data_IF_289178948580
#
_entry.id   IF_289178948580
#
_cell.length_a   1.000
_cell.length_b   1.000
_cell.length_c   1.000
_cell.angle_alpha   90.00
_cell.angle_beta   90.00
_cell.angle_gamma   90.00
#
_symmetry.space_group_name_H-M   'P 1'
#
loop_
_entity.id
_entity.type
_entity.pdbx_description
1 polymer ?
#
# COMPACT_ATOMS: atom_id res chain seq x y z
N UNK A 1 1.10 -9.79 -11.85
CA UNK A 1 1.66 -10.38 -12.62
C UNK A 1 3.42 -10.42 -12.31
N UNK A 2 4.12 -11.38 -12.42
CA UNK A 2 5.69 -11.48 -11.72
C UNK A 2 6.26 -11.08 -12.98
N UNK A 3 5.86 -11.07 -14.27
CA UNK A 3 6.99 -10.41 -15.45
C UNK A 3 8.73 -11.38 -15.07
N UNK A 4 9.63 -11.23 -16.27
CA UNK A 4 10.79 -11.91 -15.87
C UNK A 4 11.15 -11.75 -14.72
N UNK A 5 11.09 -10.86 -13.88
CA UNK A 5 11.79 -10.57 -13.01
C UNK A 5 13.29 -9.77 -12.94
N UNK A 6 13.88 -9.38 -13.91
CA UNK A 6 14.82 -8.84 -14.80
C UNK A 6 14.84 -7.98 -15.32
N UNK A 7 14.95 -6.85 -15.21
CA UNK A 7 15.14 -5.68 -15.90
C UNK A 7 16.54 -5.13 -16.46
N UNK A 8 16.71 -4.25 -16.99
CA UNK A 8 17.96 -3.41 -17.67
C UNK A 8 18.10 -2.32 -17.27
N UNK A 9 18.80 -1.19 -16.84
CA UNK A 9 19.47 0.25 -16.41
C UNK A 9 19.31 0.67 -18.03
N UNK A 10 19.54 2.08 -18.00
CA UNK A 10 19.86 2.49 -19.12
C UNK A 10 21.01 2.12 -19.79
N UNK A 11 22.46 2.05 -19.45
CA UNK A 11 23.53 1.48 -18.70
C UNK A 11 23.32 -0.57 -19.45
N UNK A 12 22.72 -0.99 -19.39
CA UNK A 12 22.44 -2.73 -19.79
C UNK A 12 23.29 -3.00 -18.78
N UNK A 13 22.89 -2.87 -17.69
CA UNK A 13 23.27 -3.76 -16.33
C UNK A 13 21.83 -4.30 -15.76
N UNK A 14 21.86 -5.55 -15.41
CA UNK A 14 20.51 -6.22 -14.98
C UNK A 14 20.45 -5.65 -13.56
N UNK A 15 19.35 -5.38 -13.07
CA UNK A 15 18.42 -5.18 -12.17
C UNK A 15 17.17 -6.02 -11.99
N UNK A 16 17.63 -6.72 -10.98
CA UNK A 16 16.08 -7.35 -10.04
C UNK A 16 14.92 -7.10 -9.74
N UNK A 17 14.14 -7.00 -10.26
CA UNK A 17 12.81 -6.16 -9.95
C UNK A 17 12.14 -7.14 -8.90
N UNK A 18 10.68 -6.93 -8.44
CA UNK A 18 10.12 -7.38 -6.57
C UNK A 18 9.99 -8.41 -6.76
N UNK A 19 9.75 -9.72 -8.06
CA UNK A 19 9.84 -11.10 -7.42
C UNK A 19 10.75 -11.96 -7.06
N UNK A 20 11.97 -11.43 -7.41
CA UNK A 20 13.04 -11.95 -7.18
C UNK A 20 13.94 -11.23 -5.68
N UNK A 21 13.23 -9.98 -5.83
CA UNK A 21 13.93 -9.19 -4.07
C UNK A 21 13.07 -9.76 -2.77
N UNK A 22 11.86 -9.92 -3.55
CA UNK A 22 10.98 -10.15 -1.95
C UNK A 22 11.31 -11.78 -1.71
N UNK A 23 11.63 -12.72 -3.26
CA UNK A 23 12.16 -14.42 -2.77
C UNK A 23 13.36 -14.25 -2.07
N UNK A 24 14.64 -13.19 -2.54
CA UNK A 24 15.91 -13.51 -1.59
C UNK A 24 15.36 -13.11 0.19
N UNK A 25 14.50 -11.89 0.11
CA UNK A 25 14.78 -11.91 1.57
C UNK A 25 13.78 -13.06 2.07
N UNK A 26 12.80 -13.82 1.74
CA UNK A 26 11.48 -14.37 1.96
C UNK A 26 12.47 -15.62 2.62
N UNK A 27 13.67 -16.27 1.41
CA UNK A 27 14.77 -17.10 1.66
C UNK A 27 15.73 -17.00 3.03
N UNK A 28 16.06 -15.87 2.85
CA UNK A 28 17.15 -15.83 4.47
C UNK A 28 16.64 -15.46 5.75
N UNK A 29 14.96 -14.78 5.54
CA UNK A 29 13.94 -14.57 6.85
C UNK A 29 13.62 -16.70 7.14
N UNK A 30 13.48 -17.20 6.18
CA UNK A 30 13.03 -18.82 6.38
C UNK A 30 14.20 -19.45 7.20
N UNK A 31 15.22 -18.91 6.25
CA UNK A 31 16.65 -19.63 7.64
C UNK A 31 16.96 -19.01 8.59
N UNK A 32 16.40 -17.89 9.39
CA UNK A 32 16.83 -17.47 10.73
C UNK A 32 15.08 -18.39 11.43
N UNK A 33 14.51 -18.26 10.51
CA UNK A 33 13.10 -19.26 11.53
C UNK A 33 12.84 -20.37 10.67
N UNK A 34 13.73 -21.46 11.51
CA UNK A 34 13.36 -23.10 10.68
C UNK A 34 12.23 -24.03 10.87
N UNK A 35 11.36 -23.36 11.98
CA UNK A 35 9.85 -23.90 12.32
C UNK A 35 8.99 -23.14 11.60
N UNK A 36 9.40 -22.25 10.98
CA UNK A 36 8.23 -21.40 9.72
C UNK A 36 8.14 -21.87 8.71
N UNK A 37 7.23 -22.71 7.94
CA UNK A 37 7.03 -22.86 6.58
C UNK A 37 6.97 -21.31 5.62
N UNK A 38 7.60 -21.22 4.24
CA UNK A 38 7.57 -20.13 3.89
C UNK A 38 7.25 -20.53 2.25
N UNK A 39 6.11 -20.84 1.47
CA UNK A 39 5.68 -20.51 0.55
C UNK A 39 5.59 -19.46 -0.60
N UNK A 40 6.38 -18.74 -1.45
CA UNK A 40 6.17 -18.07 -2.50
C UNK A 40 4.85 -18.49 -3.75
N UNK A 41 4.12 -17.94 -4.13
CA UNK A 41 3.38 -17.97 -5.61
C UNK A 41 3.82 -16.89 -6.36
N UNK A 42 4.07 -17.08 -7.43
CA UNK A 42 4.68 -16.16 -8.79
C UNK A 42 3.90 -17.13 -9.63
N UNK A 43 3.25 -15.71 -10.34
CA UNK A 43 2.24 -16.33 -11.58
C UNK A 43 2.61 -14.82 -12.60
N UNK A 44 3.08 -15.48 -14.07
CA UNK A 44 2.67 -14.70 -15.17
C UNK A 44 2.06 -15.11 -16.02
N UNK A 45 1.13 -14.74 -17.06
CA UNK A 45 0.65 -15.78 -18.24
C UNK A 45 1.34 -15.68 -19.39
N UNK A 46 2.96 -15.48 -19.54
CA UNK A 46 3.75 -15.55 -20.45
C UNK A 46 4.45 -17.07 -19.85
N UNK A 47 4.74 -18.22 -20.53
CA UNK A 47 5.84 -19.16 -20.19
C UNK A 47 7.51 -18.62 -20.00
N UNK A 48 7.27 -18.30 -21.46
CA UNK A 48 8.70 -17.36 -21.52
C UNK A 48 9.28 -16.53 -20.25
N UNK A 49 8.43 -15.45 -19.48
CA UNK A 49 9.19 -14.25 -18.64
C UNK A 49 9.16 -15.36 -17.58
N UNK A 50 8.41 -16.75 -17.48
CA UNK A 50 8.51 -17.42 -15.96
C UNK A 50 9.79 -18.56 -16.20
N UNK A 51 10.09 -19.10 -17.19
CA UNK A 51 11.20 -19.53 -17.76
C UNK A 51 12.71 -18.74 -17.33
N UNK A 52 12.30 -17.61 -17.87
CA UNK A 52 13.78 -16.25 -17.05
C UNK A 52 13.68 -16.19 -15.71
N UNK A 53 12.32 -16.16 -14.95
CA UNK A 53 12.31 -15.81 -13.81
C UNK A 53 13.11 -16.93 -13.14
N UNK A 54 12.56 -18.14 -13.10
CA UNK A 54 13.51 -19.39 -12.39
C UNK A 54 14.87 -19.45 -12.57
N UNK A 55 15.78 -18.99 -13.40
CA UNK A 55 16.60 -18.83 -13.80
C UNK A 55 17.53 -17.67 -12.14
N UNK A 56 16.97 -17.08 -11.95
CA UNK A 56 17.23 -15.92 -10.89
C UNK A 56 16.89 -16.06 -9.43
N UNK A 57 15.81 -17.09 -9.33
CA UNK A 57 15.53 -17.17 -8.45
C UNK A 57 16.37 -18.07 -7.29
N UNK A 58 16.09 -17.59 -5.92
CA UNK A 58 17.32 -18.14 -4.71
C UNK A 58 16.51 -19.74 -4.66
N UNK A 59 18.01 -20.98 -4.44
CA UNK A 59 17.29 -22.17 -4.26
C UNK A 59 16.23 -22.25 -3.04
N UNK A 60 15.67 -23.24 -3.35
CA UNK A 60 14.42 -23.97 -2.53
C UNK A 60 15.36 -24.50 -1.21
N UNK A 61 14.66 -24.69 -0.13
CA UNK A 61 14.78 -25.28 1.26
C UNK A 61 14.03 -26.22 1.46
N UNK A 62 14.53 -26.87 3.13
CA UNK A 62 13.31 -27.50 3.79
C UNK A 62 11.99 -26.88 4.10
N UNK A 63 12.04 -25.52 4.07
CA UNK A 63 11.20 -24.42 5.16
C UNK A 63 10.59 -23.56 3.95
N UNK A 64 11.56 -23.35 2.75
CA UNK A 64 10.97 -22.62 1.89
C UNK A 64 10.98 -23.16 0.57
N UNK A 65 9.50 -23.01 -0.53
CA UNK A 65 9.25 -23.51 -1.89
C UNK A 65 8.02 -22.45 -2.61
N UNK A 66 8.61 -22.70 -3.71
CA UNK A 66 8.03 -22.32 -4.60
C UNK A 66 7.06 -22.72 -5.43
N UNK A 67 6.12 -22.15 -5.70
CA UNK A 67 4.47 -22.29 -6.76
C UNK A 67 4.41 -21.44 -7.99
N UNK A 68 5.22 -22.20 -8.84
CA UNK A 68 5.49 -21.43 -10.09
C UNK A 68 4.31 -21.55 -11.23
N UNK A 69 3.83 -20.42 -12.00
CA UNK A 69 2.49 -20.60 -12.66
C UNK A 69 2.43 -19.94 -14.21
N UNK A 70 2.38 -20.55 -15.31
CA UNK A 70 1.90 -19.33 -16.17
C UNK A 70 0.32 -19.79 -16.46
N UNK A 71 -0.25 -19.06 -15.44
CA UNK A 71 -1.98 -19.33 -15.41
C UNK A 71 -2.76 -17.80 -15.82
N UNK A 72 -4.03 -17.64 -16.09
CA UNK A 72 -4.27 -16.32 -15.92
C UNK A 72 -4.72 -16.29 -14.57
N UNK A 73 -3.75 -15.04 -14.04
CA UNK A 73 -3.78 -14.16 -12.35
C UNK A 73 -5.16 -14.38 -11.56
N UNK A 74 -6.35 -14.00 -12.49
CA UNK A 74 -7.39 -14.21 -11.50
C UNK A 74 -7.79 -15.30 -11.18
N UNK A 75 -7.73 -16.68 -12.57
CA UNK A 75 -8.00 -17.71 -11.96
C UNK A 75 -7.67 -18.55 -11.15
N UNK A 76 -6.14 -18.10 -10.80
CA UNK A 76 -4.94 -18.93 -10.00
C UNK A 76 -5.40 -18.03 -8.53
N UNK A 77 -5.68 -16.59 -8.60
CA UNK A 77 -6.36 -16.09 -6.88
C UNK A 77 -7.63 -16.88 -6.21
N UNK A 78 -8.25 -17.27 -7.53
CA UNK A 78 -9.58 -18.04 -7.18
C UNK A 78 -9.04 -19.44 -6.82
N UNK A 79 -8.47 -20.04 -7.19
CA UNK A 79 -7.99 -21.31 -6.90
C UNK A 79 -7.34 -21.33 -5.26
N UNK A 80 -5.99 -20.30 -5.50
CA UNK A 80 -5.39 -20.07 -3.84
C UNK A 80 -6.48 -19.56 -2.99
N UNK A 81 -7.65 -18.96 -3.47
CA UNK A 81 -8.77 -17.82 -2.11
C UNK A 81 -9.42 -19.51 -1.79
N UNK A 82 -9.91 -20.36 -2.11
CA UNK A 82 -10.62 -21.26 -2.13
C UNK A 82 -10.05 -21.85 -1.09
N UNK A 83 -8.74 -22.51 -1.05
CA UNK A 83 -7.63 -23.16 -0.61
C UNK A 83 -7.62 -22.02 1.07
N UNK A 84 -7.39 -20.95 1.22
CA UNK A 84 -7.02 -20.04 2.26
C UNK A 84 -8.54 -19.99 2.43
N UNK A 85 -9.65 -19.61 2.47
CA UNK A 85 -11.08 -20.01 2.75
C UNK A 85 -10.75 -21.21 3.82
N UNK A 86 -10.43 -22.48 3.66
CA UNK A 86 -10.68 -23.58 4.28
C UNK A 86 -9.46 -23.80 5.45
N UNK A 87 -8.40 -22.62 5.51
CA UNK A 87 -7.41 -23.15 6.35
C UNK A 87 -6.97 -21.65 7.15
N UNK A 88 -7.50 -22.17 8.68
CA UNK A 88 -7.50 -20.96 9.72
C UNK A 88 -5.51 -21.26 9.98
N UNK A 89 -5.13 -21.98 9.72
CA UNK A 89 -3.62 -21.66 10.13
C UNK A 89 -2.39 -20.98 8.96
N UNK A 90 -3.05 -20.66 8.03
CA UNK A 90 -2.27 -19.92 6.73
C UNK A 90 -2.61 -18.23 7.14
N UNK A 91 -1.11 -17.93 6.98
CA UNK A 91 -0.91 -16.26 6.64
C UNK A 91 -0.85 -16.35 5.80
N UNK A 92 -1.29 -15.27 4.85
CA UNK A 92 -1.10 -14.75 3.60
C UNK A 92 -0.65 -12.99 3.27
N UNK A 93 0.60 -12.74 2.65
CA UNK A 93 1.01 -11.56 2.08
C UNK A 93 0.90 -11.35 0.59
N UNK A 94 -0.42 -11.17 0.21
CA UNK A 94 -1.08 -10.86 -1.20
C UNK A 94 -0.45 -9.63 -2.04
N UNK A 95 0.51 -9.61 -2.77
CA UNK A 95 0.61 -8.25 -3.82
C UNK A 95 -0.15 -8.52 -5.25
N UNK A 96 -1.27 -7.58 -5.43
CA UNK A 96 -1.88 -8.09 -6.06
C UNK A 96 -1.40 -6.58 -7.81
N UNK A 97 -0.91 -6.84 -8.38
CA UNK A 97 -0.47 -6.02 -9.58
C UNK A 97 -1.29 -6.78 -10.68
N UNK A 98 -2.33 -5.72 -11.53
CA UNK A 98 -2.97 -5.99 -12.43
C UNK A 98 -1.87 -5.78 -13.74
N UNK A 99 -2.38 -6.36 -14.88
CA UNK A 99 -1.45 -5.60 -15.46
C UNK A 99 -1.85 -4.23 -16.17
N UNK A 100 -3.21 -4.12 -15.94
CA UNK A 100 -4.03 -3.09 -16.24
C UNK A 100 -4.81 -2.07 -15.31
N UNK A 101 -5.88 -1.00 -14.97
CA UNK A 101 -6.61 -0.63 -13.74
C UNK A 101 -7.47 -1.87 -13.64
N UNK A 102 -7.93 -2.83 -14.33
CA UNK A 102 -8.92 -3.51 -13.35
C UNK A 102 -8.40 -4.17 -12.08
N UNK A 103 -9.68 -4.65 -11.61
CA UNK A 103 -9.57 -5.16 -10.45
C UNK A 103 -10.56 -6.17 -10.15
N UNK A 104 -10.31 -7.16 -10.76
CA UNK A 104 -11.75 -8.78 -9.55
C UNK A 104 -11.72 -8.85 -8.55
N UNK A 105 -12.73 -7.94 -8.12
CA UNK A 105 -13.22 -7.98 -6.74
C UNK A 105 -13.64 -9.87 -6.24
N UNK A 106 -14.07 -10.51 -7.27
CA UNK A 106 -14.32 -11.81 -7.22
C UNK A 106 -13.31 -12.67 -6.56
N UNK A 107 -12.64 -12.34 -7.29
CA UNK A 107 -10.80 -13.50 -7.19
C UNK A 107 -10.23 -12.49 -5.86
N UNK A 108 -10.46 -11.56 -5.81
CA UNK A 108 -10.15 -11.12 -4.11
C UNK A 108 -10.73 -10.94 -3.35
N UNK A 109 -12.09 -11.42 -3.16
CA UNK A 109 -13.17 -11.40 -2.33
C UNK A 109 -12.78 -12.45 -1.45
N UNK A 110 -11.86 -13.74 -1.13
CA UNK A 110 -11.70 -14.84 -0.73
C UNK A 110 -10.48 -14.33 0.11
N UNK A 111 -9.67 -13.69 0.17
CA UNK A 111 -8.27 -13.25 0.89
C UNK A 111 -8.89 -12.30 1.75
N UNK A 112 -9.74 -11.42 1.61
CA UNK A 112 -10.22 -10.29 2.51
C UNK A 112 -11.34 -10.92 3.67
N UNK A 113 -11.48 -12.07 3.52
CA UNK A 113 -12.19 -13.11 4.33
C UNK A 113 -11.49 -13.72 5.32
N UNK A 114 -10.15 -14.04 4.43
CA UNK A 114 -9.21 -14.88 5.23
C UNK A 114 -7.77 -14.32 6.03
N UNK A 115 -6.95 -14.93 6.56
CA UNK A 115 -5.85 -14.41 7.73
C UNK A 115 -4.52 -13.69 6.78
N UNK A 116 -4.74 -12.89 6.89
CA UNK A 116 -3.67 -12.42 5.93
C UNK A 116 -3.78 -10.52 5.54
N UNK A 117 -2.72 -10.31 4.65
CA UNK A 117 -2.52 -9.04 3.88
C UNK A 117 -2.69 -9.15 2.47
N UNK A 118 -3.35 -8.01 1.85
CA UNK A 118 -3.52 -7.26 0.77
C UNK A 118 -3.05 -6.27 -0.02
N UNK A 119 -1.81 -6.16 -1.03
CA UNK A 119 -1.45 -4.81 -1.21
C UNK A 119 -1.60 -4.60 -3.02
N UNK A 120 -2.63 -4.04 -2.89
CA UNK A 120 -3.17 -3.69 -4.39
C UNK A 120 -2.66 -2.08 -5.30
N UNK A 121 -1.84 -2.93 -6.18
CA UNK A 121 -1.29 -1.39 -6.57
C UNK A 121 -2.36 -1.16 -7.84
N UNK A 122 -2.77 -0.14 -7.35
CA UNK A 122 -4.10 0.66 -8.57
C UNK A 122 -3.47 1.43 -9.18
N UNK A 123 -3.66 0.94 -10.61
CA UNK A 123 -3.42 1.93 -11.56
C UNK A 123 -4.53 2.90 -12.08
N UNK A 124 -4.21 4.25 -11.25
CA UNK A 124 -5.44 5.53 -10.77
C UNK A 124 -5.15 6.19 -12.54
N UNK A 125 -4.23 6.50 -12.61
CA UNK A 125 -3.66 7.09 -14.28
C UNK A 125 -4.08 6.56 -14.91
N UNK A 126 -4.30 5.59 -15.40
CA UNK A 126 -4.63 4.73 -16.53
C UNK A 126 -5.98 4.62 -16.11
N UNK A 127 -6.91 4.61 -15.46
CA UNK A 127 -8.24 4.57 -15.62
C UNK A 127 -8.61 5.75 -15.39
N UNK A 128 -8.47 6.94 -15.20
CA UNK A 128 -8.59 8.22 -15.45
C UNK A 128 -8.94 7.99 -16.55
N UNK A 129 -7.66 7.93 -17.74
CA UNK A 129 -7.17 8.38 -18.92
C UNK A 129 -8.26 7.81 -19.26
N UNK A 130 -8.46 6.41 -19.40
CA UNK A 130 -9.02 5.28 -20.51
C UNK A 130 -10.50 5.90 -20.08
N UNK A 131 -11.32 5.65 -18.97
CA UNK A 131 -12.60 6.54 -18.88
C UNK A 131 -13.09 7.59 -19.85
N UNK A 132 -12.06 8.25 -19.86
CA UNK A 132 -12.40 9.66 -20.44
C UNK A 132 -11.97 8.82 -22.35
N UNK A 133 -11.44 7.96 -22.40
CA UNK A 133 -11.06 7.40 -24.14
C UNK A 133 -12.13 6.69 -24.84
N UNK A 134 -12.86 5.54 -23.69
CA UNK A 134 -13.61 4.40 -23.72
C UNK A 134 -14.66 4.70 -24.68
N UNK A 135 -14.88 3.90 -25.35
CA UNK A 135 -16.17 4.06 -26.87
C UNK A 135 -16.38 2.54 -26.72
N UNK A 136 -16.17 1.44 -26.59
CA UNK A 136 -16.57 0.05 -26.44
C UNK A 136 -17.69 -0.31 -25.16
N UNK A 137 -18.68 -0.80 -25.23
CA UNK A 137 -19.58 -1.26 -24.13
C UNK A 137 -19.48 -2.21 -23.41
N UNK A 138 -18.07 -3.06 -24.34
CA UNK A 138 -16.77 -4.11 -23.21
C UNK A 138 -16.02 -3.34 -22.36
N UNK A 139 -15.14 -2.44 -22.69
CA UNK A 139 -14.65 -1.24 -21.91
C UNK A 139 -15.38 -0.57 -21.18
N UNK A 140 -16.34 -0.10 -21.38
CA UNK A 140 -16.84 0.49 -19.85
C UNK A 140 -17.80 -0.33 -18.58
N UNK A 141 -18.27 -1.47 -19.35
CA UNK A 141 -18.43 -2.78 -18.96
C UNK A 141 -17.45 -2.80 -17.61
N UNK A 142 -15.94 -3.16 -18.21
CA UNK A 142 -14.61 -3.40 -17.40
C UNK A 142 -14.51 -2.43 -16.22
N UNK A 143 -14.86 -1.26 -16.66
CA UNK A 143 -14.33 0.02 -15.51
C UNK A 143 -15.92 -0.09 -14.54
N UNK A 144 -16.97 -0.18 -14.94
CA UNK A 144 -17.76 -0.31 -14.00
C UNK A 144 -18.20 -1.14 -12.95
N UNK A 145 -17.30 -2.78 -13.59
CA UNK A 145 -17.10 -3.91 -12.62
C UNK A 145 -15.69 -3.37 -11.59
N UNK A 146 -14.55 -2.75 -12.17
CA UNK A 146 -13.71 -2.13 -11.38
C UNK A 146 -14.12 -1.56 -10.28
N UNK A 147 -15.05 -0.59 -10.72
CA UNK A 147 -15.08 0.87 -9.39
C UNK A 147 -17.02 0.37 -8.73
N UNK A 148 -17.33 -0.88 -9.41
CA UNK A 148 -18.99 -0.89 -8.86
C UNK A 148 -19.47 0.38 -9.04
N UNK A 149 -19.39 0.65 -9.84
CA UNK A 149 -20.35 2.06 -10.32
C UNK A 149 -20.67 2.22 -11.86
N UNK A 150 -21.97 2.78 -11.98
CA UNK A 150 -22.29 3.27 -13.08
C UNK A 150 -21.24 3.61 -14.56
N UNK A 151 -20.90 3.77 -15.83
CA UNK A 151 -19.68 4.60 -16.47
C UNK A 151 -20.29 5.89 -16.07
N UNK A 152 -21.62 6.09 -16.42
CA UNK A 152 -21.90 7.79 -15.84
C UNK A 152 -21.24 9.00 -14.94
N UNK A 153 -20.96 7.71 -13.57
CA UNK A 153 -21.20 8.06 -12.36
C UNK A 153 -19.21 8.04 -12.33
N UNK A 154 -18.51 7.40 -14.00
CA UNK A 154 -17.24 7.58 -13.50
C UNK A 154 -16.73 8.31 -14.18
N UNK A 155 -17.75 8.78 -14.75
CA UNK A 155 -17.16 10.22 -15.83
C UNK A 155 -16.69 11.50 -14.59
N UNK A 156 -15.45 11.94 -14.81
CA UNK A 156 -14.74 12.61 -13.51
C UNK A 156 -15.07 13.57 -14.31
N UNK A 157 -16.22 14.83 -13.08
CA UNK A 157 -16.19 15.64 -12.80
C UNK A 157 -15.39 16.94 -12.03
N UNK A 158 -14.35 17.57 -12.98
CA UNK A 158 -13.55 18.58 -12.18
C UNK A 158 -12.22 18.05 -11.62
N UNK A 159 -11.88 18.12 -10.41
CA UNK A 159 -10.98 18.01 -9.90
C UNK A 159 -10.60 16.35 -8.69
N UNK A 160 -11.60 15.70 -9.49
CA UNK A 160 -11.98 14.21 -8.83
C UNK A 160 -10.67 13.08 -9.04
N UNK A 161 -9.56 13.64 -8.35
CA UNK A 161 -8.59 12.27 -8.37
C UNK A 161 -8.83 12.18 -7.07
N UNK A 162 -9.23 12.41 -6.35
CA UNK A 162 -9.55 11.91 -4.99
C UNK A 162 -10.59 11.01 -4.87
N UNK A 163 -11.59 10.80 -5.65
CA UNK A 163 -12.99 10.47 -5.80
C UNK A 163 -12.31 8.56 -6.02
N UNK A 164 -11.34 8.69 -6.85
CA UNK A 164 -10.93 7.52 -7.36
C UNK A 164 -9.82 5.97 -6.65
N UNK A 165 -9.31 6.99 -5.73
CA UNK A 165 -8.58 6.67 -4.73
C UNK A 165 -9.99 6.09 -3.23
N UNK A 166 -10.75 6.71 -2.86
CA UNK A 166 -11.70 6.30 -2.52
C UNK A 166 -12.69 5.54 -2.11
N UNK A 167 -12.78 5.63 -3.75
CA UNK A 167 -13.28 4.42 -3.94
C UNK A 167 -13.59 2.96 -4.21
N UNK A 168 -11.87 2.94 -4.32
CA UNK A 168 -11.61 1.57 -3.80
C UNK A 168 -11.25 1.09 -2.80
N UNK A 169 -10.93 1.97 -1.51
CA UNK A 169 -11.19 2.28 0.15
C UNK A 169 -12.54 1.83 0.13
N UNK A 170 -13.86 2.27 -0.30
CA UNK A 170 -14.69 2.03 -0.08
C UNK A 170 -15.42 0.69 -0.58
N UNK A 171 -15.24 0.19 -1.62
CA UNK A 171 -15.12 -1.18 -2.31
C UNK A 171 -14.44 -2.00 -1.21
N UNK A 172 -13.07 -1.71 -0.77
CA UNK A 172 -12.64 -2.81 0.21
C UNK A 172 -13.47 -3.09 1.28
N UNK A 173 -13.76 -1.79 2.25
CA UNK A 173 -14.35 -1.50 3.37
C UNK A 173 -16.01 -2.28 3.20
N UNK A 174 -16.81 -2.07 2.33
CA UNK A 174 -18.20 -2.64 1.54
C UNK A 174 -18.07 -4.14 1.86
N UNK A 175 -16.85 -4.72 1.20
CA UNK A 175 -16.39 -6.46 1.13
C UNK A 175 -16.57 -6.53 2.38
N UNK A 176 -15.92 -6.00 3.36
CA UNK A 176 -15.60 -6.19 4.83
C UNK A 176 -16.70 -6.55 5.74
N UNK A 177 -17.50 -5.56 5.56
CA UNK A 177 -18.81 -5.25 6.45
C UNK A 177 -19.67 -6.60 6.73
N UNK A 178 -19.80 -7.45 5.69
CA UNK A 178 -20.05 -8.77 5.62
C UNK A 178 -19.47 -9.67 6.37
N UNK A 179 -17.81 -9.68 6.32
CA UNK A 179 -17.43 -10.44 7.34
C UNK A 179 -17.55 -10.64 9.02
N UNK A 180 -18.06 -9.25 9.65
CA UNK A 180 -17.88 -9.33 10.95
C UNK A 180 -16.46 -9.04 11.47
N UNK A 181 -15.45 -8.40 10.42
CA UNK A 181 -14.11 -7.99 11.07
C UNK A 181 -13.80 -6.48 11.06
N UNK A 182 -13.37 -6.35 11.85
CA UNK A 182 -12.44 -5.32 11.85
C UNK A 182 -11.54 -4.80 10.45
N UNK A 183 -11.29 -3.91 9.47
CA UNK A 183 -10.26 -4.01 8.88
C UNK A 183 -9.63 -2.57 8.32
N UNK A 184 -8.40 -2.79 8.77
CA UNK A 184 -8.20 -1.67 8.26
C UNK A 184 -7.35 -1.48 7.03
N UNK A 185 -7.35 0.07 6.24
CA UNK A 185 -6.68 0.26 5.07
C UNK A 185 -6.09 1.69 4.97
N UNK A 186 -4.84 1.73 4.27
CA UNK A 186 -3.53 2.59 4.06
C UNK A 186 -3.53 2.30 3.01
N UNK A 187 -3.95 3.91 2.12
CA UNK A 187 -3.54 4.17 1.17
C UNK A 187 -2.05 4.80 1.17
N UNK A 188 -1.63 4.96 -0.35
CA UNK A 188 -0.22 5.47 -0.21
C UNK A 188 0.27 5.40 -2.16
N UNK A 189 -0.36 6.98 -2.56
CA UNK A 189 0.20 7.07 -3.87
C UNK A 189 1.04 7.97 -4.22
N UNK A 190 1.05 7.67 -5.78
CA UNK A 190 2.42 7.89 -6.08
C UNK A 190 1.87 9.01 -7.38
N UNK A 191 2.69 10.09 -7.33
CA UNK A 191 2.52 10.98 -8.55
C UNK A 191 3.51 11.12 -9.57
N UNK A 192 3.41 11.75 -10.33
CA UNK A 192 4.55 11.81 -11.82
C UNK A 192 4.99 13.54 -11.32
N UNK A 193 5.95 14.17 -12.10
CA UNK A 193 6.46 15.39 -12.06
C UNK A 193 5.58 16.76 -12.74
N UNK A 194 4.27 15.85 -13.03
CA UNK A 194 2.90 16.93 -13.40
C UNK A 194 1.96 17.00 -12.18
N UNK A 195 2.03 16.60 -11.45
CA UNK A 195 1.44 16.74 -10.37
C UNK A 195 -0.06 15.22 -10.62
N UNK A 196 0.45 14.52 -11.37
CA UNK A 196 -0.85 13.62 -12.06
C UNK A 196 -0.74 12.12 -10.77
N UNK A 197 -1.47 11.87 -10.07
CA UNK A 197 -1.53 10.88 -9.54
C UNK A 197 -1.66 9.69 -10.40
N UNK A 198 -0.20 8.62 -10.61
CA UNK A 198 0.02 7.55 -10.92
C UNK A 198 -0.68 6.19 -10.70
N UNK A 199 -0.52 5.70 -9.73
CA UNK A 199 -1.08 4.86 -8.71
C UNK A 199 -0.74 4.60 -7.49
N UNK A 200 -1.93 4.10 -6.74
CA UNK A 200 -1.90 4.03 -5.28
C UNK A 200 -1.76 2.44 -4.82
N UNK A 201 -0.93 2.65 -3.99
CA UNK A 201 -0.46 1.47 -3.05
C UNK A 201 -1.64 1.23 -1.95
N UNK A 202 -2.69 0.08 -2.11
CA UNK A 202 -3.96 0.18 -1.07
C UNK A 202 -3.33 -1.20 -0.37
N UNK A 203 -3.36 -0.83 0.98
CA UNK A 203 -2.96 -2.03 1.90
C UNK A 203 -4.05 -2.43 2.39
N UNK A 204 -4.21 -3.26 2.71
CA UNK A 204 -5.83 -3.94 3.59
C UNK A 204 -5.32 -4.90 4.38
N UNK A 205 -5.47 -4.72 5.85
CA UNK A 205 -5.28 -6.01 6.92
C UNK A 205 -6.22 -6.02 7.51
N UNK A 206 -6.63 -7.39 8.39
CA UNK A 206 -7.69 -7.01 9.46
C UNK A 206 -6.81 -7.19 10.94
N UNK A 207 -5.37 -6.87 10.49
CA UNK A 207 -4.32 -6.99 11.83
C UNK A 207 -3.64 -5.57 12.20
N UNK A 208 -4.18 -4.84 13.21
CA UNK A 208 -3.50 -3.76 13.16
C UNK A 208 -2.46 -3.72 13.40
N UNK A 209 -1.64 -4.65 13.76
CA UNK A 209 0.06 -4.31 13.74
C UNK A 209 0.83 -4.63 12.33
N UNK A 210 -0.33 -5.12 11.25
CA UNK A 210 0.22 -5.25 10.15
C UNK A 210 -0.25 -3.42 9.63
N UNK A 211 -1.23 -2.99 9.90
CA UNK A 211 -1.71 -1.60 9.51
C UNK A 211 -0.43 -0.69 9.93
N UNK A 212 -0.38 -0.66 11.30
CA UNK A 212 0.96 -0.35 12.04
C UNK A 212 2.60 0.26 11.02
N UNK A 213 2.89 -1.91 11.18
CA UNK A 213 3.83 -1.64 10.49
C UNK A 213 3.98 -1.17 8.59
N UNK A 214 3.04 -1.06 8.24
CA UNK A 214 3.14 -0.59 6.52
C UNK A 214 3.31 0.88 6.57
N UNK A 215 2.33 1.80 7.42
CA UNK A 215 2.62 2.75 7.81
C UNK A 215 4.15 3.15 8.17
N UNK A 216 4.78 2.78 9.25
CA UNK A 216 5.89 3.02 9.39
C UNK A 216 7.22 2.37 8.07
N UNK A 217 6.90 1.46 7.88
CA UNK A 217 7.69 1.31 6.71
C UNK A 217 7.84 2.18 5.69
N UNK A 218 6.23 2.12 5.21
CA UNK A 218 6.66 3.58 4.21
C UNK A 218 7.09 4.71 4.75
N UNK A 219 6.54 5.20 5.58
CA UNK A 219 7.16 6.26 5.89
C UNK A 219 8.68 6.35 6.31
N UNK A 220 9.42 4.80 6.56
CA UNK A 220 10.96 4.89 6.95
C UNK A 220 11.16 4.80 5.57
N UNK A 221 10.61 4.08 4.32
CA UNK A 221 11.40 3.14 3.18
C UNK A 221 11.87 5.68 1.85
N UNK A 222 10.91 6.61 2.78
CA UNK A 222 11.10 7.51 1.96
C UNK A 222 11.14 8.68 2.92
N UNK A 223 12.11 8.26 3.68
CA UNK A 223 12.65 9.09 4.85
C UNK A 223 12.05 10.32 5.65
N UNK A 224 11.03 9.02 6.52
CA UNK A 224 10.78 10.10 7.41
C UNK A 224 9.42 11.04 7.08
N UNK A 225 9.03 10.68 5.43
CA UNK A 225 7.95 11.32 5.00
C UNK A 225 6.38 10.53 4.12
N UNK A 226 5.37 11.33 3.79
CA UNK A 226 4.74 10.65 3.21
C UNK A 226 4.51 11.38 1.77
N UNK A 227 4.03 10.23 0.77
CA UNK A 227 4.32 10.68 -0.42
C UNK A 227 2.93 11.96 -0.48
N UNK A 228 2.12 11.56 0.60
CA UNK A 228 1.02 13.35 -0.23
C UNK A 228 0.84 13.68 0.84
N UNK A 229 1.12 14.90 0.67
CA UNK A 229 0.57 16.02 2.25
C UNK A 229 -1.20 17.00 1.46
N UNK A 230 -1.19 17.33 0.44
CA UNK A 230 -1.79 17.95 0.20
C UNK A 230 -2.22 17.70 -1.28
N UNK A 231 -3.98 17.06 -1.97
CA UNK A 231 -3.94 16.62 -3.15
C UNK A 231 -4.80 17.58 -3.79
N UNK A 232 -4.93 18.98 -3.06
CA UNK A 232 -5.53 20.08 -3.93
C UNK A 232 -4.52 20.88 -4.67
N UNK A 233 -4.35 20.44 -6.06
CA UNK A 233 -3.73 21.44 -6.56
C UNK A 233 -2.14 22.05 -6.77
N UNK A 234 -1.44 21.57 -6.39
CA UNK A 234 -0.34 21.54 -6.29
C UNK A 234 0.48 21.18 -6.98
N UNK A 235 1.31 21.63 -8.26
CA UNK A 235 1.51 21.26 -9.22
C UNK A 235 3.44 20.57 -9.27
N UNK A 236 3.58 20.62 -7.91
CA UNK A 236 4.61 19.98 -7.91
C UNK A 236 4.88 18.61 -6.68
N UNK A 237 5.41 18.10 -7.07
CA UNK A 237 4.63 16.26 -6.90
C UNK A 237 6.40 15.82 -7.16
N UNK A 238 6.51 14.04 -6.26
CA UNK A 238 7.46 12.84 -6.85
C UNK A 238 7.24 12.74 -8.28
N UNK A 239 8.48 12.52 -8.39
CA UNK A 239 9.11 11.72 -9.34
C UNK A 239 9.82 10.58 -8.70
N UNK A 240 8.82 9.13 -9.05
CA UNK A 240 9.58 7.51 -8.35
C UNK A 240 10.69 7.63 -9.91
N UNK A 241 11.79 7.46 -9.63
CA UNK A 241 12.94 7.33 -10.47
C UNK A 241 12.98 5.82 -10.33
N UNK A 242 12.25 4.98 -11.28
CA UNK A 242 12.65 3.36 -10.88
C UNK A 242 14.27 3.05 -11.49
N UNK A 243 14.89 3.98 -11.68
CA UNK A 243 15.97 3.70 -12.91
C UNK A 243 17.15 3.65 -11.27
N UNK A 244 17.02 4.82 -10.45
CA UNK A 244 17.87 5.18 -9.86
C UNK A 244 17.61 4.46 -8.31
N UNK A 245 16.27 3.71 -8.08
CA UNK A 245 16.02 3.36 -6.99
C UNK A 245 15.37 4.47 -5.92
N UNK A 246 16.14 5.46 -5.81
CA UNK A 246 15.81 6.80 -4.99
C UNK A 246 14.47 7.41 -5.13
N UNK A 247 13.50 7.34 -4.22
CA UNK A 247 12.37 8.46 -4.52
C UNK A 247 12.97 10.20 -4.34
N UNK A 248 13.40 10.60 -5.95
CA UNK A 248 13.33 11.99 -5.73
C UNK A 248 12.45 12.54 -5.56
N UNK A 249 12.44 13.29 -4.43
CA UNK A 249 11.11 14.43 -4.19
C UNK A 249 11.35 15.81 -4.74
N UNK A 250 10.54 16.17 -5.41
CA UNK A 250 10.56 16.61 -7.02
C UNK A 250 9.75 18.21 -5.93
N UNK A 251 9.23 18.04 -4.75
CA UNK A 251 8.27 18.73 -3.86
C UNK A 251 8.68 18.49 -2.29
N UNK A 252 9.16 19.00 -1.64
CA UNK A 252 8.77 18.88 -0.01
C UNK A 252 7.47 19.30 0.11
N UNK A 253 6.71 20.10 -0.32
CA UNK A 253 5.43 20.83 0.26
C UNK A 253 4.11 19.66 -0.14
N UNK A 254 4.66 18.91 -1.28
CA UNK A 254 3.19 17.63 -1.32
C UNK A 254 3.91 16.40 -0.09
N UNK A 255 4.59 16.56 0.85
CA UNK A 255 4.61 15.50 1.53
C UNK A 255 4.44 15.58 3.35
N UNK A 256 4.13 14.87 3.92
CA UNK A 256 3.73 14.65 5.43
C UNK A 256 5.02 14.27 5.85
N UNK A 257 5.37 15.48 6.57
CA UNK A 257 6.63 15.00 7.49
C UNK A 257 5.69 14.75 9.07
N UNK A 258 7.16 14.29 10.26
CA UNK A 258 6.92 14.67 11.56
C UNK A 258 5.95 15.96 11.76
N UNK A 259 6.49 17.22 11.47
CA UNK A 259 5.58 18.26 11.37
C UNK A 259 4.56 17.85 11.52
N UNK A 260 4.05 17.68 10.42
CA UNK A 260 2.12 17.67 10.23
C UNK A 260 1.81 16.72 11.02
N UNK A 261 2.34 15.78 11.77
CA UNK A 261 1.80 15.22 12.64
C UNK A 261 1.79 15.83 14.07
N UNK A 262 2.82 16.63 14.32
CA UNK A 262 2.98 17.36 15.38
C UNK A 262 2.22 18.31 15.29
N UNK A 263 1.67 19.10 14.22
CA UNK A 263 0.42 19.67 13.51
C UNK A 263 -1.03 19.33 14.01
N UNK A 264 -1.10 17.53 13.86
CA UNK A 264 -2.18 17.12 13.97
C UNK A 264 -2.79 17.16 15.28
N UNK A 265 -1.41 16.81 16.18
CA UNK A 265 -1.13 16.31 17.59
C UNK A 265 -1.99 17.35 18.49
N UNK A 266 -1.24 18.49 18.10
CA UNK A 266 -1.79 20.41 18.64
C UNK A 266 -2.92 20.76 18.37
N UNK A 267 -3.37 20.37 16.78
CA UNK A 267 -4.95 21.10 16.72
C UNK A 267 -5.73 20.09 17.51
N UNK A 268 -5.54 18.92 17.92
CA UNK A 268 -6.56 17.55 18.06
C UNK A 268 -6.97 17.61 19.58
N UNK A 269 -5.67 17.99 20.37
CA UNK A 269 -5.79 17.76 21.42
C UNK A 269 -5.16 19.00 22.09
N UNK A 270 -5.79 20.27 21.69
CA UNK A 270 -5.25 21.68 21.79
C UNK A 270 -5.83 22.04 23.39
N UNK A 271 -5.18 22.94 24.46
CA UNK A 271 -5.97 22.90 25.35
C UNK A 271 -6.32 21.80 26.64
N UNK A 272 -5.69 20.83 26.46
CA UNK A 272 -6.17 19.58 26.92
C UNK A 272 -4.96 19.53 28.20
N UNK A 273 -4.61 18.97 29.04
CA UNK A 273 -3.83 18.46 30.32
C UNK A 273 -3.76 17.15 30.99
N UNK A 274 -2.44 16.82 30.73
CA UNK A 274 -2.48 15.59 31.05
C UNK A 274 -2.88 14.00 30.19
N UNK A 275 -3.41 14.07 28.56
CA UNK A 275 -3.43 13.20 27.77
C UNK A 275 -2.66 12.07 28.00
N UNK A 276 -2.76 11.20 27.84
CA UNK A 276 -1.76 9.93 28.24
C UNK A 276 -1.28 9.50 26.94
N UNK A 277 0.07 9.17 27.15
CA UNK A 277 0.33 8.55 25.92
C UNK A 277 -0.33 7.67 25.42
N UNK A 278 -0.96 6.91 26.01
CA UNK A 278 -1.53 5.61 25.03
C UNK A 278 -2.88 5.94 24.29
N UNK A 279 -3.76 7.31 24.60
CA UNK A 279 -4.49 7.85 24.02
C UNK A 279 -3.99 8.92 22.74
N UNK A 280 -2.55 9.17 22.34
CA UNK A 280 -2.13 9.95 21.61
C UNK A 280 -1.79 9.16 20.80
N UNK A 281 -0.88 7.74 21.40
CA UNK A 281 -0.40 6.87 20.62
C UNK A 281 -1.53 5.86 19.69
N UNK A 282 -2.66 5.73 20.29
CA UNK A 282 -3.65 5.00 20.16
C UNK A 282 -4.16 5.70 18.21
N UNK A 283 -4.45 7.17 18.97
CA UNK A 283 -4.81 8.05 18.12
C UNK A 283 -4.19 7.78 16.35
N UNK A 284 -3.07 8.06 16.88
CA UNK A 284 -2.04 7.66 15.35
C UNK A 284 -1.98 6.71 15.26
N UNK A 285 -1.81 5.37 15.59
CA UNK A 285 -2.08 3.84 15.29
C UNK A 285 -3.46 3.67 14.34
N UNK A 286 -4.55 4.58 14.87
CA UNK A 286 -5.66 4.45 13.93
C UNK A 286 -5.79 5.45 12.55
N UNK A 287 -5.07 6.60 12.62
CA UNK A 287 -5.10 6.93 11.31
C UNK A 287 -4.38 7.01 10.37
N UNK A 288 -4.93 6.74 9.32
CA UNK A 288 -4.52 6.21 7.84
C UNK A 288 -3.75 6.80 7.21
N UNK A 289 -2.46 7.17 7.58
CA UNK A 289 -1.63 8.26 6.93
C UNK A 289 -0.31 8.50 8.17
N UNK A 290 -0.81 9.04 9.41
CA UNK A 290 0.23 8.98 10.08
C UNK A 290 1.07 7.71 11.12
N UNK A 291 2.36 7.20 11.19
CA UNK A 291 2.28 6.09 12.34
C UNK A 291 2.88 7.46 13.42
N UNK A 292 2.83 6.39 14.32
CA UNK A 292 3.51 6.24 15.78
C UNK A 292 4.88 5.81 15.85
N UNK A 293 5.12 4.63 15.60
CA UNK A 293 6.75 3.48 15.66
C UNK A 293 7.29 4.15 14.94
N UNK A 294 8.76 4.58 15.11
CA UNK A 294 9.34 5.09 15.03
C UNK A 294 9.85 6.29 15.31
N UNK A 295 8.81 6.94 15.69
CA UNK A 295 8.75 8.70 15.30
C UNK A 295 8.47 9.53 16.71
N UNK A 296 7.69 8.33 18.07
CA UNK A 296 7.42 8.96 19.05
C UNK A 296 8.74 9.16 19.94
N UNK A 297 9.58 9.71 19.51
CA UNK A 297 10.75 10.45 20.42
C UNK A 297 10.16 12.12 19.88
N UNK A 298 10.95 11.77 18.12
CA UNK A 298 11.11 12.73 17.52
C UNK A 298 9.45 13.88 17.82
N UNK A 299 8.61 13.21 17.98
CA UNK A 299 6.71 13.55 18.10
C UNK A 299 6.86 14.55 19.00
N UNK A 300 7.72 14.11 20.14
CA UNK A 300 7.68 14.19 21.67
C UNK A 300 8.72 15.52 21.92
N UNK A 301 9.41 15.48 21.28
CA UNK A 301 10.71 16.16 20.85
C UNK A 301 10.26 17.84 20.21
N UNK A 302 9.32 18.09 19.29
CA UNK A 302 8.36 18.84 18.26
C UNK A 302 7.57 19.46 19.02
N UNK A 303 6.67 18.33 19.80
CA UNK A 303 5.60 19.33 20.31
C UNK A 303 6.22 19.57 21.34
N UNK A 304 7.53 19.42 22.56
CA UNK A 304 7.64 20.15 23.08
C UNK A 304 8.76 21.78 23.45
N UNK A 305 8.98 21.85 21.73
CA UNK A 305 10.21 22.56 21.18
C UNK A 305 9.21 24.08 20.47
N UNK A 306 8.49 23.39 19.85
CA UNK A 306 7.87 24.01 18.78
C UNK A 306 6.26 24.46 19.36
N UNK A 307 5.48 23.54 19.73
CA UNK A 307 4.38 24.11 20.80
C UNK A 307 4.64 24.21 22.54
N UNK A 308 5.15 24.24 22.94
CA UNK A 308 5.94 24.42 24.88
C UNK A 308 4.71 23.13 25.16
N UNK A 309 4.60 22.11 24.62
CA UNK A 309 3.65 21.05 25.22
C UNK A 309 4.53 20.52 26.11
N UNK A 310 3.81 20.50 27.38
CA UNK A 310 5.09 20.08 29.24
C UNK A 310 4.55 18.11 28.98
N UNK A 311 5.91 17.20 29.02
CA UNK A 311 5.82 16.26 28.47
C UNK A 311 6.03 15.53 30.18
N UNK A 312 5.49 14.71 30.79
CA UNK A 312 5.85 13.98 32.01
C UNK A 312 5.91 12.79 31.47
N UNK A 313 6.27 11.75 32.33
CA UNK A 313 6.46 10.64 32.41
C UNK A 313 5.35 9.72 31.86
N UNK A 314 4.25 9.77 31.54
CA UNK A 314 3.35 9.08 31.03
C UNK A 314 2.32 9.75 30.22
N UNK A 315 2.32 11.43 29.93
CA UNK A 315 0.66 12.09 29.22
C UNK A 315 1.88 13.40 28.75
N UNK A 316 0.68 13.63 27.58
CA UNK A 316 1.51 15.14 27.33
C UNK A 316 -0.06 16.00 27.81
N UNK A 317 0.59 17.45 27.91
CA UNK A 317 -0.77 18.73 28.32
C UNK A 317 0.23 19.53 27.31
N UNK A 318 -0.86 19.92 26.18
CA UNK A 318 -1.02 20.75 25.13
C UNK A 318 -1.30 21.78 25.77
N UNK A 319 -0.73 22.70 24.99
CA UNK A 319 -1.17 24.49 24.90
C UNK A 319 -2.10 25.05 24.04
N UNK A 320 -2.88 25.65 24.31
CA UNK A 320 -4.10 26.69 23.62
C UNK A 320 -3.65 26.26 22.46
N UNK A 321 -4.59 26.64 21.50
CA UNK A 321 -4.22 26.84 20.11
C UNK A 321 -4.17 28.79 19.79
N UNK A 322 -2.52 28.77 19.73
CA UNK A 322 -2.18 30.16 19.06
C UNK A 322 -2.98 30.56 17.67
#
# INVERSE_FOLDING_TARGET
MCNSGVYHDENGNEEFGTPIRVSRILRDVAGQYPNKKVFVYLNDNSEEKIVELKKHLPNESSNFRYSITSKDGNVLLREIGDKLSKSKRLHFFLLYDPYDASIDWTALAPFFRSWGEVLINHMVNDSIRAIRQVKTPKAMQKYEETYLSTFENLLPCGSDRIAYEKRVEQIIASLQSGAGRKYYIASFPFFNSRNSLLYDLVHCTCHEAGFKLYKATAWKTFGGKSSIKNTHGDENQFMIDFTDQRVKTQCDECCYYVKDIVDYLQNKFAGKKDVPFAVIWADLDAHPVFPSDGYRAEIKKALKNDYGAKISRSAISFTDRR
#
